data_IF_458033941017
#
_entry.id   IF_458033941017
#
_cell.length_a   1.000
_cell.length_b   1.000
_cell.length_c   1.000
_cell.angle_alpha   90.00
_cell.angle_beta   90.00
_cell.angle_gamma   90.00
#
_symmetry.space_group_name_H-M   'P 1'
#
loop_
_entity.id
_entity.type
_entity.pdbx_description
1 polymer ?
#
# COMPACT_ATOMS: atom_id res chain seq x y z
N UNK A 1 10.34 37.28 6.60
CA UNK A 1 9.10 36.61 7.74
C UNK A 1 8.92 35.35 7.18
N UNK A 2 9.37 34.67 7.88
CA UNK A 2 8.51 32.81 7.92
C UNK A 2 7.21 32.32 8.26
N UNK A 3 6.18 32.19 6.75
CA UNK A 3 5.22 31.54 6.67
C UNK A 3 4.83 30.96 7.81
N UNK A 4 4.32 30.72 9.18
CA UNK A 4 4.58 29.33 9.63
C UNK A 4 3.12 28.51 9.33
N UNK A 5 4.15 27.35 8.78
CA UNK A 5 3.22 25.83 8.31
C UNK A 5 2.00 25.36 8.69
N UNK A 6 1.10 25.86 8.90
CA UNK A 6 -0.07 25.27 9.61
C UNK A 6 -0.55 23.96 8.94
N UNK A 7 -0.11 22.89 9.87
CA UNK A 7 -0.27 21.55 9.26
C UNK A 7 -2.03 21.01 9.30
N UNK A 8 -2.42 21.30 8.22
CA UNK A 8 -3.76 21.27 8.12
C UNK A 8 -4.10 20.11 9.21
N UNK A 9 -5.14 20.11 10.22
CA UNK A 9 -5.61 18.99 10.80
C UNK A 9 -6.21 18.27 9.92
N UNK A 10 -6.18 16.91 9.76
CA UNK A 10 -7.25 16.14 8.77
C UNK A 10 -8.83 16.02 9.70
N UNK A 11 -9.58 16.37 9.42
CA UNK A 11 -10.67 15.59 10.39
C UNK A 11 -11.01 14.60 10.31
N UNK A 12 -11.75 14.16 11.66
CA UNK A 12 -12.19 12.90 11.49
C UNK A 12 -12.98 12.19 10.75
N UNK A 13 -14.24 13.37 9.95
CA UNK A 13 -14.35 12.81 8.76
C UNK A 13 -14.03 12.76 7.49
N UNK A 14 -12.88 13.01 6.79
CA UNK A 14 -12.00 12.91 5.82
C UNK A 14 -11.54 11.57 5.52
N UNK A 15 -11.87 10.91 6.58
CA UNK A 15 -11.04 9.32 6.51
C UNK A 15 -9.92 9.11 6.44
N UNK A 16 -9.02 7.96 6.48
CA UNK A 16 -7.81 7.63 6.66
C UNK A 16 -7.88 6.59 5.87
N UNK A 17 -7.23 6.41 4.18
CA UNK A 17 -6.27 4.85 3.77
C UNK A 17 -5.13 4.82 3.66
N UNK A 18 -4.63 4.10 3.79
CA UNK A 18 -3.41 3.32 3.95
C UNK A 18 -2.91 2.55 2.30
N UNK A 19 -2.41 2.91 2.16
CA UNK A 19 -1.70 1.94 0.60
C UNK A 19 -0.16 1.46 0.94
N UNK A 20 -0.59 0.12 0.95
CA UNK A 20 0.52 -1.26 1.01
C UNK A 20 0.71 -1.29 -0.24
N UNK A 21 2.32 -1.38 -0.41
CA UNK A 21 3.26 -1.81 -1.29
C UNK A 21 4.28 -2.49 -0.76
N UNK A 22 4.91 -3.79 -1.69
CA UNK A 22 6.07 -4.10 -1.32
C UNK A 22 6.52 -4.23 -2.34
N UNK A 23 7.96 -4.19 -2.78
CA UNK A 23 8.67 -4.29 -3.78
C UNK A 23 9.87 -4.92 -3.79
N UNK A 24 10.02 -6.07 -4.64
CA UNK A 24 11.62 -6.68 -4.49
C UNK A 24 12.31 -5.69 -5.52
N UNK A 25 13.77 -5.36 -4.68
CA UNK A 25 14.77 -4.63 -5.36
C UNK A 25 16.16 -5.42 -5.57
N UNK A 26 17.29 -4.81 -5.89
CA UNK A 26 18.37 -5.26 -6.00
C UNK A 26 18.76 -6.56 -5.22
N UNK A 27 19.65 -7.68 -5.68
CA UNK A 27 19.78 -8.61 -4.46
C UNK A 27 19.14 -9.26 -3.99
N UNK A 28 17.69 -9.26 -4.37
CA UNK A 28 16.31 -10.00 -4.17
C UNK A 28 16.05 -9.33 -2.56
N UNK A 29 16.53 -7.91 -2.18
CA UNK A 29 15.39 -7.58 -0.68
C UNK A 29 14.14 -6.92 -1.16
N UNK A 30 13.56 -7.04 -0.06
CA UNK A 30 12.10 -6.93 0.03
C UNK A 30 12.08 -5.10 0.51
N UNK A 31 11.30 -4.27 -0.23
CA UNK A 31 11.26 -2.93 0.28
C UNK A 31 9.53 -2.49 0.52
N UNK A 32 9.59 -2.58 1.60
CA UNK A 32 7.89 -2.43 2.31
C UNK A 32 7.82 -1.15 2.20
N UNK A 33 6.03 -0.39 2.40
CA UNK A 33 6.14 0.63 2.18
C UNK A 33 4.62 0.80 2.42
N UNK A 34 4.03 1.74 3.85
CA UNK A 34 2.62 1.61 3.85
C UNK A 34 2.58 3.63 3.75
N UNK A 35 1.30 4.25 2.78
CA UNK A 35 1.57 5.33 2.70
C UNK A 35 0.11 5.58 3.38
N UNK A 36 -0.37 6.71 4.38
CA UNK A 36 -1.04 7.15 4.69
C UNK A 36 -2.03 8.14 4.28
N UNK A 37 -2.93 8.64 3.68
CA UNK A 37 -3.84 9.90 3.12
C UNK A 37 -4.72 10.02 4.03
N UNK A 38 -4.98 11.16 4.04
CA UNK A 38 -6.63 11.73 4.16
C UNK A 38 -7.56 11.56 3.03
N UNK A 39 -8.84 11.70 2.70
CA UNK A 39 -9.64 11.13 2.04
C UNK A 39 -9.69 12.34 0.76
N UNK A 40 -8.80 13.33 1.29
CA UNK A 40 -7.87 14.64 -0.33
C UNK A 40 -6.99 14.70 -0.88
N UNK A 41 -6.25 12.72 -0.46
CA UNK A 41 -4.84 12.49 -0.74
C UNK A 41 -3.87 13.37 -0.35
N UNK A 42 -3.77 13.82 0.95
CA UNK A 42 -2.80 14.28 1.44
C UNK A 42 -2.47 13.59 2.63
N UNK A 43 -0.62 13.72 2.47
CA UNK A 43 0.26 12.61 2.95
C UNK A 43 -0.17 12.69 5.31
N UNK A 44 -0.36 11.69 5.23
CA UNK A 44 -0.34 12.10 7.22
C UNK A 44 0.40 11.07 7.73
N UNK A 45 1.46 10.08 7.17
CA UNK A 45 2.51 9.09 7.54
C UNK A 45 2.71 8.21 6.67
N UNK A 46 4.10 8.05 6.29
CA UNK A 46 5.13 7.32 5.46
C UNK A 46 5.71 6.14 6.80
N UNK A 47 5.50 4.74 6.23
CA UNK A 47 5.76 3.99 7.22
C UNK A 47 7.22 2.96 6.21
N UNK A 48 8.28 2.86 6.39
CA UNK A 48 8.83 1.90 5.14
C UNK A 48 9.85 1.18 6.15
N UNK A 49 9.86 0.06 5.61
CA UNK A 49 11.00 -1.22 5.68
C UNK A 49 11.78 -1.52 4.75
N UNK A 50 13.23 -1.93 5.13
CA UNK A 50 13.61 -2.97 3.85
C UNK A 50 13.97 -4.53 4.90
N UNK A 51 13.84 -5.37 4.25
CA UNK A 51 13.76 -7.25 4.99
C UNK A 51 14.64 -7.92 3.77
N UNK A 52 15.95 -8.52 4.20
CA UNK A 52 16.67 -9.65 3.14
C UNK A 52 15.73 -10.74 3.91
N UNK A 53 15.50 -11.43 2.35
CA UNK A 53 14.71 -13.39 2.88
C UNK A 53 15.89 -14.00 3.20
N UNK A 54 15.39 -14.38 4.41
CA UNK A 54 16.00 -15.55 4.68
C UNK A 54 16.51 -16.48 3.47
N UNK A 55 17.99 -17.24 3.23
CA UNK A 55 18.47 -17.37 1.94
C UNK A 55 17.83 -19.05 1.25
N UNK A 56 17.41 -18.95 0.54
CA UNK A 56 16.34 -19.54 0.21
C UNK A 56 16.81 -21.38 -0.02
N UNK A 57 17.54 -21.52 0.63
CA UNK A 57 17.85 -23.37 0.30
C UNK A 57 16.74 -23.84 1.21
N UNK A 58 15.62 -23.09 2.25
CA UNK A 58 14.75 -24.18 2.90
C UNK A 58 13.52 -23.80 2.52
N UNK A 59 13.17 -23.16 1.19
CA UNK A 59 11.28 -23.11 1.22
C UNK A 59 11.30 -22.98 -0.52
N UNK A 60 10.65 -22.95 -1.19
CA UNK A 60 9.91 -22.79 -2.64
C UNK A 60 10.43 -21.33 -2.69
N UNK A 61 10.50 -20.31 -3.68
CA UNK A 61 11.07 -19.07 -3.88
C UNK A 61 9.60 -18.48 -3.81
N UNK A 62 8.27 -19.45 -4.36
CA UNK A 62 7.13 -18.88 -4.14
C UNK A 62 6.48 -18.35 -2.86
N UNK A 63 6.44 -19.90 -2.47
CA UNK A 63 5.89 -19.72 -0.60
C UNK A 63 7.42 -18.85 0.12
N UNK A 64 8.36 -18.72 0.43
CA UNK A 64 8.97 -17.27 1.15
C UNK A 64 8.66 -16.39 0.39
N UNK A 65 8.55 -16.04 -0.79
CA UNK A 65 8.46 -14.50 -1.07
C UNK A 65 6.90 -14.04 -0.44
N UNK A 66 5.89 -15.47 -0.74
CA UNK A 66 4.73 -15.09 0.29
C UNK A 66 4.64 -14.71 1.44
N UNK A 67 5.39 -15.41 2.53
CA UNK A 67 6.01 -15.41 4.04
C UNK A 67 6.64 -13.86 4.01
N UNK A 68 7.23 -13.59 3.40
CA UNK A 68 8.02 -12.01 3.48
C UNK A 68 7.28 -11.32 3.51
N UNK A 69 6.28 -11.53 2.43
CA UNK A 69 5.38 -10.16 2.11
C UNK A 69 4.40 -9.88 3.67
N UNK A 70 3.97 -11.00 4.22
CA UNK A 70 3.18 -10.87 5.15
C UNK A 70 3.86 -10.41 6.06
N UNK A 71 4.85 -11.09 6.32
CA UNK A 71 6.27 -10.62 7.39
C UNK A 71 6.20 -9.32 7.43
N UNK A 72 6.30 -8.18 6.05
CA UNK A 72 6.81 -6.85 5.76
C UNK A 72 5.83 -6.10 6.26
N UNK A 73 4.29 -6.94 5.73
CA UNK A 73 2.95 -5.89 6.14
C UNK A 73 3.23 -5.63 7.28
N UNK A 74 3.22 -6.59 8.40
CA UNK A 74 2.69 -6.59 9.55
C UNK A 74 3.64 -5.46 10.40
N UNK A 75 4.78 -5.47 10.01
CA UNK A 75 6.11 -4.36 10.44
C UNK A 75 5.27 -3.16 10.25
N UNK A 76 5.18 -3.26 9.01
CA UNK A 76 4.68 -1.60 8.91
C UNK A 76 3.33 -1.38 9.53
N UNK A 77 2.36 -2.42 9.69
CA UNK A 77 1.45 -2.34 10.18
C UNK A 77 1.44 -1.59 12.05
N UNK A 78 2.18 -2.50 12.29
CA UNK A 78 2.89 -2.57 13.95
C UNK A 78 3.50 -1.41 14.09
N UNK A 79 4.55 -0.59 13.14
CA UNK A 79 4.98 0.52 12.92
C UNK A 79 4.34 1.73 13.37
N UNK A 80 3.04 1.72 12.44
CA UNK A 80 2.13 2.25 12.08
C UNK A 80 1.35 3.33 12.96
N UNK A 81 1.93 4.85 13.62
CA UNK A 81 1.02 5.60 14.17
C UNK A 81 -0.61 5.47 14.61
N UNK A 82 -0.91 5.36 13.24
CA UNK A 82 -2.27 6.07 12.84
C UNK A 82 -2.60 4.80 12.56
N UNK A 83 -4.43 4.30 12.84
CA UNK A 83 -5.31 3.20 12.38
C UNK A 83 -5.73 3.85 11.17
N UNK A 84 -5.93 3.20 9.80
CA UNK A 84 -6.22 3.46 8.63
C UNK A 84 -7.90 2.90 8.77
N UNK A 85 -8.95 3.44 8.14
CA UNK A 85 -10.30 3.05 8.06
C UNK A 85 -10.78 2.15 6.85
N UNK A 86 -9.17 2.49 5.82
CA UNK A 86 -9.10 1.14 4.93
C UNK A 86 -7.54 1.04 4.39
N UNK A 87 -7.59 0.00 3.70
CA UNK A 87 -6.30 -0.58 3.66
C UNK A 87 -6.68 -0.60 1.86
N UNK A 88 -6.01 0.07 1.11
CA UNK A 88 -5.78 -0.26 -0.39
C UNK A 88 -4.00 -1.19 -0.42
N UNK A 89 -4.31 -2.13 -1.50
CA UNK A 89 -3.41 -2.97 -2.17
C UNK A 89 -3.25 -3.08 -3.65
N UNK A 90 -2.04 -3.43 -4.08
CA UNK A 90 -2.21 -3.87 -5.51
C UNK A 90 -2.28 -5.72 -5.62
N UNK A 91 -3.15 -6.00 -6.90
CA UNK A 91 -3.26 -7.32 -7.08
C UNK A 91 -1.86 -8.23 -6.99
N UNK A 92 -0.82 -7.61 -7.48
CA UNK A 92 0.70 -8.01 -7.47
C UNK A 92 1.30 -9.06 -5.97
N UNK A 93 0.69 -8.22 -5.17
CA UNK A 93 0.94 -8.85 -3.58
C UNK A 93 0.35 -10.14 -3.34
N UNK A 94 -0.46 -10.60 -4.17
CA UNK A 94 -0.52 -12.12 -3.89
C UNK A 94 -2.33 -11.93 -4.24
N UNK A 95 -2.47 -13.62 -4.35
CA UNK A 95 -4.04 -13.81 -4.17
C UNK A 95 -5.18 -13.40 -3.35
N UNK A 96 -6.22 -13.32 -3.44
CA UNK A 96 -7.54 -13.03 -2.50
C UNK A 96 -7.33 -13.42 -1.53
N UNK A 97 -6.98 -14.76 -1.33
CA UNK A 97 -7.20 -15.80 0.21
C UNK A 97 -6.21 -14.98 1.04
N UNK A 98 -4.75 -15.21 0.44
CA UNK A 98 -3.58 -14.86 1.43
C UNK A 98 -3.16 -13.64 1.40
N UNK A 99 -3.97 -12.39 0.69
CA UNK A 99 -4.16 -11.26 1.17
C UNK A 99 -4.96 -11.28 2.51
N UNK A 100 -6.27 -11.79 2.76
CA UNK A 100 -7.16 -12.11 3.50
C UNK A 100 -6.85 -12.74 4.84
N UNK A 101 -5.90 -13.70 5.37
CA UNK A 101 -6.03 -14.77 6.00
C UNK A 101 -4.48 -14.39 6.39
N UNK A 102 -3.50 -13.58 5.23
CA UNK A 102 -2.05 -13.99 5.80
C UNK A 102 -1.48 -12.18 6.13
N UNK A 103 -1.79 -11.30 5.05
CA UNK A 103 -1.66 -10.19 5.32
C UNK A 103 -2.97 -9.15 6.10
N UNK A 104 -4.07 -9.85 5.98
CA UNK A 104 -5.06 -8.97 6.53
C UNK A 104 -5.21 -8.56 7.66
N UNK A 105 -5.28 -7.24 8.28
CA UNK A 105 -5.07 -6.23 9.09
C UNK A 105 -7.45 -6.49 9.77
N UNK A 106 -7.83 -6.34 10.42
CA UNK A 106 -8.70 -6.14 10.72
C UNK A 106 -9.42 -4.95 9.90
N UNK A 107 -8.99 -4.59 9.21
CA UNK A 107 -9.36 -2.81 8.94
C UNK A 107 -9.84 -3.77 7.17
N UNK A 108 -10.99 -2.99 7.11
CA UNK A 108 -11.92 -3.28 5.68
C UNK A 108 -10.13 -3.33 4.31
N UNK A 109 -10.17 -4.04 3.72
CA UNK A 109 -9.08 -3.71 2.40
C UNK A 109 -10.07 -3.77 1.26
N UNK A 110 -9.23 -3.01 0.03
CA UNK A 110 -9.60 -3.31 -1.06
C UNK A 110 -7.85 -3.73 -2.26
N UNK A 111 -8.58 -4.52 -3.00
CA UNK A 111 -7.43 -4.70 -3.91
C UNK A 111 -7.85 -4.12 -5.03
N UNK A 112 -6.50 -3.40 -6.03
CA UNK A 112 -6.38 -2.98 -7.27
C UNK A 112 -5.79 -3.50 -8.06
N UNK A 113 -6.39 -3.59 -9.77
CA UNK A 113 -5.66 -3.73 -10.54
C UNK A 113 -6.09 -2.96 -12.07
N UNK A 114 -5.36 -3.26 -12.72
CA UNK A 114 -5.48 -2.25 -14.40
C UNK A 114 -6.07 -3.47 -15.17
N UNK A 115 -7.08 -3.24 -15.76
CA UNK A 115 -8.10 -4.03 -16.65
C UNK A 115 -7.62 -3.67 -18.19
N UNK A 116 -8.23 -4.91 -19.00
CA UNK A 116 -7.61 -5.00 -20.33
C UNK A 116 -7.89 -3.42 -21.10
N UNK A 117 -8.38 -2.49 -20.69
CA UNK A 117 -9.16 -1.27 -21.12
C UNK A 117 -7.79 -0.09 -20.40
N UNK A 118 -7.44 -0.54 -19.52
CA UNK A 118 -6.57 0.52 -19.12
C UNK A 118 -7.10 1.22 -18.07
N UNK A 119 -8.56 0.79 -17.58
CA UNK A 119 -9.16 1.10 -16.53
C UNK A 119 -9.13 0.55 -15.21
N UNK A 120 -8.84 1.43 -13.89
CA UNK A 120 -8.80 0.53 -12.59
C UNK A 120 -10.11 0.27 -12.71
N UNK A 121 -9.03 -1.17 -12.08
CA UNK A 121 -11.15 -2.41 -11.16
C UNK A 121 -10.30 -2.14 -9.87
N UNK A 122 -11.29 -2.38 -8.81
CA UNK A 122 -10.96 -3.01 -7.44
C UNK A 122 -12.08 -3.59 -6.74
N UNK A 123 -11.97 -4.57 -5.81
CA UNK A 123 -12.68 -5.42 -5.13
C UNK A 123 -12.53 -5.42 -3.83
N UNK A 124 -13.64 -5.79 -3.10
CA UNK A 124 -13.25 -5.90 -1.68
C UNK A 124 -12.30 -7.55 -1.68
N UNK A 125 -11.12 -7.40 -0.55
CA UNK A 125 -10.34 -8.46 -0.18
C UNK A 125 -11.37 -9.33 0.88
N UNK A 126 -11.88 -8.56 1.54
CA UNK A 126 -12.88 -9.01 2.33
C UNK A 126 -14.51 -8.97 2.40
N UNK A 127 -15.28 -9.39 3.18
CA UNK A 127 -16.69 -9.32 2.97
C UNK A 127 -16.70 -7.52 3.00
N UNK A 128 -17.80 -6.35 2.26
CA UNK A 128 -17.25 -5.20 2.23
C UNK A 128 -18.42 -4.93 3.41
N UNK A 129 -17.38 -3.50 4.05
CA UNK A 129 -18.12 -3.12 5.39
C UNK A 129 -19.56 -2.65 5.18
N UNK A 130 -20.14 -2.47 6.46
CA UNK A 130 -21.47 -2.32 6.81
C UNK A 130 -21.67 -0.77 6.25
N UNK A 131 -22.86 -0.95 5.34
CA UNK A 131 -23.51 0.26 5.25
C UNK A 131 -23.24 1.19 6.23
N UNK A 132 -22.35 2.64 6.22
CA UNK A 132 -22.97 3.44 7.36
C UNK A 132 -21.38 3.61 7.39
N UNK A 133 -20.30 2.79 7.77
CA UNK A 133 -19.01 2.56 7.80
C UNK A 133 -18.21 3.95 6.65
N UNK A 134 -16.91 4.31 7.65
CA UNK A 134 -16.54 5.32 6.91
C UNK A 134 -15.87 4.50 5.46
N UNK A 135 -14.99 3.66 5.84
CA UNK A 135 -14.22 2.65 4.89
C UNK A 135 -15.50 2.22 3.41
N UNK A 136 -16.70 1.75 3.65
CA UNK A 136 -17.64 1.56 2.93
C UNK A 136 -17.97 3.03 2.02
N UNK A 137 -17.94 4.13 2.05
CA UNK A 137 -17.71 4.94 1.26
C UNK A 137 -16.69 5.79 0.87
N UNK A 138 -15.21 5.69 1.46
CA UNK A 138 -14.23 5.79 1.31
C UNK A 138 -13.36 5.52 -0.49
N UNK A 139 -13.53 4.24 -0.74
CA UNK A 139 -13.05 3.53 -1.48
C UNK A 139 -13.91 4.02 -2.94
N UNK A 140 -15.13 3.81 -2.64
CA UNK A 140 -15.61 5.24 -4.07
C UNK A 140 -15.45 6.35 -4.05
N UNK A 141 -14.92 7.05 -2.75
CA UNK A 141 -14.72 8.46 -3.00
C UNK A 141 -13.43 8.60 -4.14
N UNK A 142 -12.28 7.74 -3.12
CA UNK A 142 -10.89 7.50 -3.43
C UNK A 142 -10.83 7.48 -5.03
N UNK A 143 -11.50 6.61 -5.89
CA UNK A 143 -11.65 5.85 -7.27
C UNK A 143 -12.21 7.47 -7.68
N UNK A 144 -13.22 8.09 -7.59
CA UNK A 144 -13.68 9.22 -8.11
C UNK A 144 -12.39 9.83 -7.96
N UNK A 145 -12.02 10.41 -7.21
CA UNK A 145 -10.51 11.28 -7.00
C UNK A 145 -9.45 11.04 -7.98
N UNK A 146 -9.05 9.51 -8.19
CA UNK A 146 -8.03 9.61 -8.91
C UNK A 146 -6.87 8.92 -8.39
N UNK A 147 -7.47 8.94 -7.30
CA UNK A 147 -6.76 8.17 -5.71
C UNK A 147 -6.17 6.55 -5.37
N UNK A 148 -6.98 5.97 -6.43
CA UNK A 148 -6.77 4.26 -6.14
C UNK A 148 -5.40 3.87 -6.78
N UNK A 149 -4.96 4.53 -7.83
CA UNK A 149 -3.61 4.15 -7.77
C UNK A 149 -2.40 5.24 -7.89
N UNK A 150 -2.41 6.54 -7.91
CA UNK A 150 -1.33 7.31 -8.15
C UNK A 150 -0.64 7.26 -6.71
N UNK A 151 -1.53 6.89 -5.07
CA UNK A 151 -0.37 7.10 -3.98
C UNK A 151 0.54 6.06 -4.40
N UNK A 152 0.42 5.20 -4.85
CA UNK A 152 1.68 3.94 -5.25
C UNK A 152 2.55 4.54 -5.92
N UNK A 153 2.87 5.30 -6.64
CA UNK A 153 3.77 6.32 -7.62
C UNK A 153 4.55 7.04 -6.63
N UNK A 154 3.35 7.51 -5.24
CA UNK A 154 4.40 7.90 -4.32
C UNK A 154 5.30 7.55 -3.31
N UNK A 155 4.95 6.15 -2.94
CA UNK A 155 5.64 4.79 -2.22
C UNK A 155 6.83 5.08 -3.59
N UNK A 156 6.62 4.53 -4.57
CA UNK A 156 7.78 4.03 -5.30
C UNK A 156 8.71 4.75 -5.09
N UNK A 157 8.52 6.43 -5.52
CA UNK A 157 9.22 7.37 -5.24
C UNK A 157 10.05 7.39 -3.95
N UNK A 158 9.07 7.68 -3.46
CA UNK A 158 9.66 7.54 -1.36
C UNK A 158 10.80 6.95 -1.22
N UNK A 159 10.44 5.42 -1.69
CA UNK A 159 11.58 4.21 -1.44
C UNK A 159 12.66 4.53 -2.55
N UNK A 160 12.64 4.81 -3.89
CA UNK A 160 14.10 5.45 -4.28
C UNK A 160 14.69 6.03 -4.08
N UNK A 161 14.07 7.22 -3.34
CA UNK A 161 14.84 8.57 -2.71
C UNK A 161 15.59 7.48 -1.39
N UNK A 162 14.68 6.71 -0.49
CA UNK A 162 15.18 6.26 0.68
C UNK A 162 16.36 5.18 0.48
N UNK A 163 16.09 4.22 -0.55
CA UNK A 163 16.98 2.89 -0.94
C UNK A 163 17.77 3.21 -2.51
N UNK A 164 18.34 4.33 -3.08
CA UNK A 164 18.28 4.64 -4.45
C UNK A 164 19.24 3.50 -4.65
N UNK A 165 20.24 2.46 -3.82
CA UNK A 165 20.82 1.09 -4.60
C UNK A 165 20.43 0.12 -4.73
N UNK A 166 19.19 0.22 -4.31
CA UNK A 166 17.97 -1.34 -3.93
C UNK A 166 17.39 -1.13 -4.87
N UNK A 167 16.71 0.13 -5.51
CA UNK A 167 16.06 0.40 -6.94
C UNK A 167 16.48 0.95 -8.06
N UNK A 168 16.69 0.72 -8.66
CA UNK A 168 17.18 1.48 -10.05
C UNK A 168 15.91 1.97 -10.58
N UNK A 169 16.87 2.89 -11.36
CA UNK A 169 15.66 4.14 -12.00
C UNK A 169 14.98 3.42 -13.58
N UNK A 170 15.17 2.52 -14.04
CA UNK A 170 14.82 0.93 -15.26
C UNK A 170 13.31 0.59 -14.85
N UNK A 171 13.34 0.22 -13.39
CA UNK A 171 12.13 -0.70 -13.21
C UNK A 171 10.90 -0.06 -12.59
N UNK A 172 11.13 1.18 -13.30
CA UNK A 172 9.51 1.84 -12.80
C UNK A 172 9.11 2.86 -14.04
N UNK A 173 9.59 2.44 -15.12
CA UNK A 173 9.36 3.61 -16.15
C UNK A 173 8.36 3.04 -17.02
N UNK A 174 7.88 1.51 -16.53
CA UNK A 174 7.33 1.01 -17.88
C UNK A 174 5.54 1.78 -17.31
N UNK A 175 5.28 2.30 -18.27
CA UNK A 175 3.74 3.03 -18.42
C UNK A 175 3.06 2.14 -18.87
N UNK A 176 1.66 1.90 -17.34
CA UNK A 176 0.88 0.89 -17.70
C UNK A 176 0.17 1.02 -18.88
N UNK A 177 0.54 0.20 -19.96
CA UNK A 177 -0.36 0.30 -20.80
C UNK A 177 -1.97 0.56 -21.25
#
# INVERSE_FOLDING_TARGET
MAIPYRRPQSTPEDGCAAYLDVIAGQGGVLLGALLLLDGRGRPLEFVHNRTEPPGGWMWPDELQFQACIAAVAHSLFDACRREPDLVVCKCTLGPRDYLRVEVGPSIPMVVVWPAADGAIQWDWVNDPPTHGMRSHSLAPELKTRGFLVEPFHRIVRGLQILYPTDLTKDETDDPVP
#
